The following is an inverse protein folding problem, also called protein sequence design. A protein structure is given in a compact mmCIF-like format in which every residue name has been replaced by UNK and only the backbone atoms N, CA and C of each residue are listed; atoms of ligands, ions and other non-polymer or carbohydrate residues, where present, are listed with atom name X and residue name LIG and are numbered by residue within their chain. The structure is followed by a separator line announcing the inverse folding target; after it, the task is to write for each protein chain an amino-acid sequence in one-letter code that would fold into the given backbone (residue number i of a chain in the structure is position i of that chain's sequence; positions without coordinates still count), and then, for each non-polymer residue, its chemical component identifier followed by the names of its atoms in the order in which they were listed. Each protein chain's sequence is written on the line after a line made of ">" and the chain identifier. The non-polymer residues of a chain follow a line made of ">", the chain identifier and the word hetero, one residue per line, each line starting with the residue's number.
data_IF_326242487973
#
_entry.id   IF_326242487973
#
_cell.length_a   1.000
_cell.length_b   1.000
_cell.length_c   1.000
_cell.angle_alpha   90.00
_cell.angle_beta   90.00
_cell.angle_gamma   90.00
#
_symmetry.space_group_name_H-M   'P 1'
#
loop_
_entity.id
_entity.type
_entity.pdbx_description
1 polymer ?
#
# COMPACT_ATOMS: atom_id res chain seq x y z
N UNK A 1 -6.21 -37.47 -3.69
CA UNK A 1 -6.92 -36.45 -4.64
C UNK A 1 -6.51 -35.19 -3.60
N UNK A 2 -5.64 -34.50 -4.01
CA UNK A 2 -5.21 -33.04 -3.37
C UNK A 2 -6.25 -32.03 -4.03
N UNK A 3 -7.17 -31.78 -3.61
CA UNK A 3 -7.88 -30.40 -4.17
C UNK A 3 -6.83 -29.16 -3.58
N UNK A 4 -6.26 -28.62 -4.65
CA UNK A 4 -5.63 -27.51 -4.72
C UNK A 4 -6.85 -26.24 -4.69
N UNK A 5 -7.31 -25.89 -3.63
CA UNK A 5 -8.45 -24.18 -3.45
C UNK A 5 -7.34 -23.40 -3.66
N UNK A 6 -7.14 -22.98 -5.12
CA UNK A 6 -6.77 -21.61 -5.32
C UNK A 6 -7.55 -20.65 -5.15
N UNK A 7 -7.90 -20.24 -4.29
CA UNK A 7 -8.79 -19.19 -4.06
C UNK A 7 -7.95 -17.98 -4.58
N UNK A 8 -8.45 -17.44 -5.60
CA UNK A 8 -7.77 -15.85 -6.20
C UNK A 8 -9.07 -15.12 -4.97
N UNK A 9 -8.81 -15.13 -4.12
CA UNK A 9 -9.10 -13.71 -3.18
C UNK A 9 -8.65 -12.55 -4.08
N UNK A 10 -9.57 -12.03 -4.68
CA UNK A 10 -9.25 -10.42 -5.12
C UNK A 10 -9.85 -9.58 -4.25
N UNK A 11 -8.81 -9.07 -3.30
CA UNK A 11 -9.19 -8.00 -2.24
C UNK A 11 -9.97 -7.42 -3.17
N UNK A 12 -11.19 -6.70 -2.18
CA UNK A 12 -12.42 -5.74 -2.72
C UNK A 12 -11.92 -4.01 -1.99
N UNK A 13 -12.10 -3.37 -2.73
CA UNK A 13 -12.25 -1.57 -1.89
C UNK A 13 -12.62 -2.07 -0.37
N UNK A 14 -13.70 -2.61 0.38
CA UNK A 14 -14.16 -3.46 1.28
C UNK A 14 -13.32 -3.53 2.26
N UNK A 15 -12.33 -4.47 1.65
CA UNK A 15 -11.12 -5.27 2.58
C UNK A 15 -9.98 -4.26 2.86
N UNK A 16 -10.27 -2.62 2.27
CA UNK A 16 -8.96 -1.90 2.77
C UNK A 16 -9.73 -0.73 4.09
N UNK A 17 -9.13 -1.11 4.65
CA UNK A 17 -9.53 -0.65 6.06
C UNK A 17 -9.18 1.10 6.26
N UNK A 18 -7.98 0.84 5.87
CA UNK A 18 -7.16 2.38 5.09
C UNK A 18 -6.45 2.68 3.93
N UNK A 19 -6.20 3.61 3.80
CA UNK A 19 -4.96 3.65 2.51
C UNK A 19 -3.66 4.87 3.10
N UNK A 20 -2.62 4.24 2.55
CA UNK A 20 -1.27 5.17 3.31
C UNK A 20 -1.44 6.09 2.49
N UNK A 21 -0.95 6.85 3.48
CA UNK A 21 -0.64 8.70 2.49
C UNK A 21 0.28 9.16 1.41
N UNK A 22 1.22 7.95 1.23
CA UNK A 22 2.07 7.92 0.06
C UNK A 22 0.99 7.68 -1.44
N UNK A 23 0.20 6.23 -1.26
CA UNK A 23 -0.71 6.02 -2.34
C UNK A 23 -2.02 7.11 -2.35
N UNK A 24 -2.30 7.65 -1.52
CA UNK A 24 -3.12 9.36 -1.51
C UNK A 24 -2.02 10.49 -2.58
N UNK A 25 -0.69 10.60 -2.69
CA UNK A 25 -0.11 11.05 -3.06
C UNK A 25 0.36 11.19 -4.08
N UNK A 26 0.71 9.73 -4.19
CA UNK A 26 0.32 9.56 -5.67
C UNK A 26 -0.53 9.11 -6.41
N UNK A 27 -1.91 9.10 -6.35
CA UNK A 27 -3.08 9.34 -7.12
C UNK A 27 -3.13 10.77 -7.31
N UNK A 28 -2.86 11.61 -6.71
CA UNK A 28 -2.96 13.14 -6.39
C UNK A 28 -1.67 13.54 -7.88
N UNK A 29 -0.99 12.95 -7.50
CA UNK A 29 0.09 13.46 -8.78
C UNK A 29 0.14 12.80 -9.99
N UNK A 30 -0.60 11.57 -10.04
CA UNK A 30 -1.37 11.28 -11.43
C UNK A 30 -2.52 11.65 -11.84
N UNK A 31 -2.98 12.05 -11.23
CA UNK A 31 -4.58 12.60 -11.72
C UNK A 31 -4.52 14.06 -12.08
N UNK A 32 -3.54 15.28 -10.89
CA UNK A 32 -3.63 16.67 -11.25
C UNK A 32 -2.56 16.31 -12.17
N UNK A 33 -1.90 15.40 -12.73
CA UNK A 33 -0.73 15.97 -13.61
C UNK A 33 0.34 16.32 -13.35
N UNK A 34 0.84 16.20 -11.75
CA UNK A 34 2.01 16.86 -11.35
C UNK A 34 3.13 15.98 -10.64
N UNK A 35 4.33 16.25 -10.53
CA UNK A 35 5.17 15.32 -10.10
C UNK A 35 5.18 15.64 -8.83
N UNK A 36 5.28 14.31 -7.91
CA UNK A 36 5.12 14.60 -6.25
C UNK A 36 6.47 15.38 -6.06
N UNK A 37 7.73 15.29 -6.54
CA UNK A 37 8.71 16.73 -5.76
C UNK A 37 8.00 18.18 -6.10
N UNK A 38 7.30 18.18 -7.26
CA UNK A 38 6.62 19.57 -7.31
C UNK A 38 5.55 19.73 -6.08
N UNK A 39 4.93 18.82 -5.71
CA UNK A 39 3.78 19.08 -4.61
C UNK A 39 4.26 19.17 -3.77
N UNK A 40 5.30 18.45 -3.57
CA UNK A 40 5.98 18.68 -2.16
C UNK A 40 6.52 19.78 -1.61
N UNK A 41 7.45 20.74 -3.28
CA UNK A 41 8.19 21.46 -3.38
C UNK A 41 7.39 23.06 -1.71
N UNK A 42 8.35 24.29 -1.89
CA UNK A 42 7.69 25.16 -0.93
C UNK A 42 6.88 26.08 -2.25
N UNK A 43 6.62 25.77 -3.39
CA UNK A 43 6.66 26.54 -4.41
C UNK A 43 5.16 27.46 -3.98
N UNK A 44 4.32 28.65 -4.37
CA UNK A 44 3.24 28.84 -4.26
C UNK A 44 2.41 28.72 -5.44
N UNK A 45 2.77 28.34 -6.92
CA UNK A 45 1.74 28.49 -7.39
C UNK A 45 0.24 27.79 -7.39
N UNK A 46 -1.12 28.38 -8.03
CA UNK A 46 -2.41 28.11 -7.45
C UNK A 46 -2.38 26.40 -8.12
N UNK A 47 -1.70 25.74 -9.17
CA UNK A 47 -2.02 24.60 -9.49
C UNK A 47 -1.33 23.75 -7.91
N UNK A 48 -0.44 24.08 -7.66
CA UNK A 48 -0.04 23.18 -6.83
C UNK A 48 -0.61 23.49 -5.14
N UNK A 49 -1.14 24.30 -5.21
CA UNK A 49 -2.01 24.21 -3.84
C UNK A 49 -3.50 23.41 -3.79
N UNK A 50 -3.96 23.67 -5.39
CA UNK A 50 -5.00 22.99 -5.38
C UNK A 50 -4.92 21.80 -4.54
N UNK A 51 -3.66 20.95 -5.75
CA UNK A 51 -2.96 19.78 -5.17
C UNK A 51 -3.25 19.27 -3.45
N UNK A 52 -2.21 20.24 -3.14
CA UNK A 52 -2.16 19.69 -1.71
C UNK A 52 -3.27 19.86 -0.55
N UNK A 53 -4.24 20.80 -1.37
CA UNK A 53 -5.70 20.74 -0.42
C UNK A 53 -5.93 19.39 -1.35
N UNK A 54 -6.31 18.74 -2.21
CA UNK A 54 -6.64 17.30 -2.48
C UNK A 54 -6.40 16.47 -1.44
N UNK A 55 -4.87 16.18 -1.52
CA UNK A 55 -4.00 15.97 -0.04
C UNK A 55 -4.45 15.61 1.14
N UNK A 56 -4.44 16.99 1.84
CA UNK A 56 -5.18 16.99 3.03
C UNK A 56 -6.05 17.04 3.37
N UNK A 57 -7.17 16.58 2.07
CA UNK A 57 -8.46 16.37 2.61
C UNK A 57 -8.22 14.65 2.38
N UNK A 58 -7.87 14.53 1.15
CA UNK A 58 -7.80 12.59 1.16
C UNK A 58 -7.20 12.08 2.08
N UNK A 59 -6.16 12.89 2.82
CA UNK A 59 -4.93 12.26 3.87
C UNK A 59 -5.70 12.13 4.90
N UNK A 60 -6.71 13.05 5.45
CA UNK A 60 -7.33 13.44 6.36
C UNK A 60 -8.62 12.22 6.53
N UNK A 61 -8.99 12.10 5.08
CA UNK A 61 -10.51 10.78 5.45
C UNK A 61 -9.68 9.69 5.22
N UNK A 62 -8.90 9.19 4.89
CA UNK A 62 -8.64 7.96 4.56
C UNK A 62 -7.42 7.18 4.85
N UNK A 63 -6.89 7.75 5.74
CA UNK A 63 -5.46 7.69 6.50
C UNK A 63 -5.40 7.61 7.95
N UNK A 64 -6.14 7.52 8.48
CA UNK A 64 -6.30 7.38 9.97
C UNK A 64 -5.16 8.50 10.26
N UNK A 65 -4.43 9.19 9.87
CA UNK A 65 -3.19 9.96 10.41
C UNK A 65 -3.96 11.01 10.80
N UNK A 66 -2.80 11.70 11.99
CA UNK A 66 -3.79 13.13 12.34
C UNK A 66 -3.31 14.26 11.65
N UNK A 67 -3.92 15.53 11.60
CA UNK A 67 -3.21 16.82 11.26
C UNK A 67 -1.57 16.68 11.28
N UNK A 68 -1.31 16.85 12.52
CA UNK A 68 0.07 16.60 12.98
C UNK A 68 1.42 15.85 12.27
N UNK A 69 0.67 14.29 12.33
CA UNK A 69 1.34 13.42 11.24
C UNK A 69 0.79 13.60 9.85
N UNK A 70 0.23 13.99 9.60
CA UNK A 70 -0.03 14.50 7.60
C UNK A 70 1.18 15.94 7.52
N UNK A 71 1.00 16.27 8.51
CA UNK A 71 1.42 17.72 8.74
C UNK A 71 3.34 17.38 8.23
N UNK A 72 4.22 16.85 9.45
CA UNK A 72 5.57 15.86 9.74
C UNK A 72 5.69 15.15 8.34
N UNK A 73 4.97 14.37 7.41
CA UNK A 73 5.15 13.73 6.77
C UNK A 73 5.26 14.80 4.74
N UNK A 74 4.61 15.94 5.11
CA UNK A 74 4.70 16.74 3.90
C UNK A 74 5.38 18.12 4.14
N UNK A 75 6.14 18.16 5.14
CA UNK A 75 7.01 19.06 5.66
C UNK A 75 6.07 20.21 5.86
N UNK A 76 4.97 20.19 6.58
CA UNK A 76 4.20 21.73 6.77
C UNK A 76 3.68 21.26 8.06
N UNK A 77 3.43 22.67 8.79
CA UNK A 77 2.76 22.79 10.29
C UNK A 77 1.22 22.04 9.89
N UNK A 78 1.16 21.87 11.16
CA UNK A 78 -0.49 20.60 11.11
C UNK A 78 -2.01 21.78 10.65
N UNK A 79 -1.29 23.48 11.09
CA UNK A 79 -2.58 24.43 10.86
C UNK A 79 -2.50 24.19 9.32
N UNK A 80 -1.56 24.09 8.52
CA UNK A 80 -1.43 24.54 7.38
C UNK A 80 -2.42 23.33 6.39
N UNK A 81 -2.36 22.11 6.86
CA UNK A 81 -3.27 20.70 6.97
C UNK A 81 -4.56 21.12 7.07
N UNK A 82 -4.91 21.57 8.43
CA UNK A 82 -5.97 21.80 8.42
C UNK A 82 -7.12 23.07 7.41
N UNK A 83 -6.00 23.93 7.29
CA UNK A 83 -6.60 24.80 6.53
C UNK A 83 -6.66 24.64 4.74
N UNK A 84 -5.81 23.52 4.41
CA UNK A 84 -5.75 22.58 3.17
C UNK A 84 -7.07 21.95 2.89
N UNK A 85 -7.75 20.84 3.86
CA UNK A 85 -8.61 20.33 3.94
C UNK A 85 -10.21 20.87 4.60
N UNK A 86 -10.04 22.10 4.93
CA UNK A 86 -11.43 22.78 4.93
C UNK A 86 -11.30 23.94 3.51
N UNK A 87 -10.35 24.43 2.85
CA UNK A 87 -10.26 24.89 1.53
C UNK A 87 -10.64 24.16 0.59
N UNK A 88 -10.00 22.14 0.48
CA UNK A 88 -11.08 21.26 -0.45
C UNK A 88 -12.19 21.36 -0.83
N UNK A 89 -12.76 21.44 1.17
CA UNK A 89 -14.27 21.25 1.20
C UNK A 89 -14.90 22.39 0.60
N UNK A 90 -14.78 23.14 1.01
CA UNK A 90 -14.96 24.58 -0.04
C UNK A 90 -14.98 24.56 -1.38
N UNK A 91 -13.94 24.13 -1.79
CA UNK A 91 -13.85 24.32 -3.52
C UNK A 91 -14.80 22.82 -3.80
N UNK A 92 -14.85 21.83 -3.63
CA UNK A 92 -15.77 20.64 -3.66
C UNK A 92 -17.25 21.13 -3.57
N UNK A 93 -17.86 21.75 -2.47
CA UNK A 93 -19.09 22.30 -2.38
C UNK A 93 -19.39 23.72 -3.24
N UNK A 94 -18.74 24.31 -4.18
CA UNK A 94 -18.51 25.16 -4.69
C UNK A 94 -18.49 24.55 -6.50
N UNK A 95 -18.02 23.95 -6.86
CA UNK A 95 -17.80 22.98 -7.93
C UNK A 95 -19.77 22.40 -7.80
N UNK A 96 -19.93 21.76 -7.02
CA UNK A 96 -21.36 20.98 -6.95
C UNK A 96 -22.07 21.94 -6.89
N UNK A 97 -22.14 23.01 -6.36
CA UNK A 97 -23.67 24.59 -6.99
C UNK A 97 -23.96 24.36 -8.24
N UNK A 98 -22.35 25.08 -8.96
CA UNK A 98 -22.11 25.37 -10.07
C UNK A 98 -22.50 24.47 -11.41
N UNK A 99 -22.11 23.36 -10.91
CA UNK A 99 -22.39 22.23 -11.94
C UNK A 99 -21.66 22.21 -13.17
N UNK A 100 -20.74 22.98 -12.91
CA UNK A 100 -19.46 23.71 -14.09
C UNK A 100 -18.56 22.65 -14.06
N UNK A 101 -18.94 21.14 -15.48
CA UNK A 101 -17.69 21.06 -16.26
C UNK A 101 -16.88 22.62 -16.55
N UNK A 102 -15.68 22.42 -16.33
CA UNK A 102 -14.94 23.52 -17.04
C UNK A 102 -15.21 23.76 -18.85
N UNK A 103 -15.49 25.04 -19.41
CA UNK A 103 -16.13 24.87 -20.32
C UNK A 103 -14.98 24.23 -21.56
N UNK A 104 -13.57 23.82 -21.25
CA UNK A 104 -12.59 23.25 -22.07
C UNK A 104 -12.50 21.80 -21.63
N UNK A 105 -14.05 20.98 -21.10
CA UNK A 105 -13.67 19.95 -20.68
C UNK A 105 -12.31 18.97 -20.01
N UNK A 106 -11.88 19.83 -19.42
CA UNK A 106 -10.86 19.46 -18.16
C UNK A 106 -12.15 19.03 -17.17
N UNK A 107 -11.54 17.88 -16.24
CA UNK A 107 -12.13 17.91 -14.73
C UNK A 107 -11.94 18.84 -13.80
N UNK A 108 -13.14 19.49 -12.98
CA UNK A 108 -13.22 20.09 -12.17
C UNK A 108 -12.46 19.76 -10.87
N UNK A 109 -11.76 20.42 -9.62
CA UNK A 109 -11.74 20.11 -8.38
C UNK A 109 -12.03 18.93 -7.82
N UNK A 110 -13.42 19.20 -7.76
CA UNK A 110 -14.38 18.02 -7.13
C UNK A 110 -14.14 17.00 -8.31
N UNK A 111 -14.05 16.92 -9.27
CA UNK A 111 -13.90 15.23 -9.87
C UNK A 111 -12.47 14.63 -9.93
N UNK A 112 -11.75 15.76 -10.05
CA UNK A 112 -10.24 15.39 -9.86
C UNK A 112 -9.81 14.67 -8.44
N UNK A 113 -10.55 15.11 -6.97
CA UNK A 113 -10.46 14.58 -6.21
C UNK A 113 -11.21 12.84 -6.07
N UNK A 114 -12.55 12.96 -6.46
CA UNK A 114 -13.01 11.49 -6.93
C UNK A 114 -12.30 10.80 -7.43
N UNK A 115 -11.88 11.24 -8.46
CA UNK A 115 -10.57 10.17 -9.81
C UNK A 115 -9.35 9.99 -8.80
N UNK A 116 -8.90 10.86 -7.98
CA UNK A 116 -8.15 10.44 -6.71
C UNK A 116 -8.12 9.45 -5.87
N UNK A 117 -9.48 9.59 -4.85
CA UNK A 117 -10.03 9.09 -4.28
C UNK A 117 -9.76 7.92 -4.79
N UNK A 118 -10.03 7.59 -6.08
CA UNK A 118 -10.78 5.61 -6.37
C UNK A 118 -8.87 5.37 -7.09
N UNK A 119 -8.13 6.05 -7.37
CA UNK A 119 -6.77 5.58 -7.94
C UNK A 119 -6.11 5.38 -6.99
N UNK A 120 -6.06 6.06 -5.37
CA UNK A 120 -5.35 5.73 -4.39
C UNK A 120 -5.77 4.72 -3.62
N UNK A 121 -6.97 4.32 -3.64
CA UNK A 121 -7.19 2.56 -3.41
C UNK A 121 -6.64 1.18 -4.10
N UNK A 122 -6.79 1.84 -5.64
CA UNK A 122 -6.03 1.02 -6.32
C UNK A 122 -4.80 0.85 -6.44
N UNK A 123 -4.40 1.91 -6.32
CA UNK A 123 -2.83 1.89 -5.96
C UNK A 123 -2.31 0.83 -4.67
N UNK A 124 -3.37 1.40 -3.53
CA UNK A 124 -3.17 0.46 -2.44
C UNK A 124 -3.08 -1.05 -2.49
N UNK A 125 -4.14 -1.33 -3.20
CA UNK A 125 -4.58 -2.45 -3.93
C UNK A 125 -3.57 -3.42 -4.43
N UNK A 126 -3.04 -2.97 -5.58
CA UNK A 126 -1.79 -3.05 -6.18
C UNK A 126 -0.07 -3.48 -5.43
N UNK A 127 -0.08 -2.54 -4.13
CA UNK A 127 0.90 -2.68 -3.01
C UNK A 127 0.73 -3.81 -2.23
N UNK A 128 -0.63 -4.23 -1.92
CA UNK A 128 -0.94 -5.19 -0.66
C UNK A 128 -0.91 -6.45 -1.73
N UNK A 129 -1.03 -6.58 -2.91
CA UNK A 129 -1.65 -7.71 -3.78
C UNK A 129 0.01 -7.98 -3.80
N UNK A 130 1.01 -7.17 -4.79
CA UNK A 130 2.56 -7.30 -4.79
C UNK A 130 3.30 -7.92 -3.66
N UNK A 131 2.81 -7.40 -2.38
CA UNK A 131 3.32 -8.13 -1.05
C UNK A 131 3.08 -8.89 -0.74
N UNK A 132 2.14 -9.73 -0.92
CA UNK A 132 1.17 -10.78 -0.80
C UNK A 132 1.62 -11.81 -1.84
N UNK A 133 2.14 -11.47 -3.22
CA UNK A 133 2.54 -12.57 -3.89
C UNK A 133 4.43 -12.53 -3.65
N UNK A 134 4.77 -11.77 -3.51
CA UNK A 134 6.10 -12.23 -2.80
C UNK A 134 6.10 -12.82 -1.31
N UNK A 135 5.20 -12.46 -0.54
CA UNK A 135 5.47 -13.56 0.87
C UNK A 135 5.40 -14.79 0.48
N UNK A 136 4.26 -15.26 -0.72
CA UNK A 136 3.57 -16.77 -1.13
C UNK A 136 4.99 -17.16 -1.58
N UNK A 137 5.66 -16.51 -2.49
CA UNK A 137 6.84 -16.55 -3.30
C UNK A 137 7.98 -17.09 -2.08
N UNK A 138 8.26 -16.51 -1.13
CA UNK A 138 9.42 -16.63 -0.16
C UNK A 138 8.68 -18.03 0.48
N UNK A 139 7.73 -18.18 0.90
CA UNK A 139 7.16 -19.37 2.03
C UNK A 139 7.06 -20.53 0.90
N UNK A 140 7.15 -20.72 -0.60
CA UNK A 140 7.06 -21.83 -1.32
C UNK A 140 9.24 -21.85 -1.09
N UNK A 141 9.49 -20.83 -1.23
CA UNK A 141 11.56 -21.28 -1.45
C UNK A 141 11.70 -22.58 -0.17
N UNK A 142 11.23 -21.25 1.12
CA UNK A 142 11.64 -21.87 2.39
C UNK A 142 11.02 -23.41 2.38
N UNK A 143 9.59 -23.63 1.93
CA UNK A 143 9.39 -25.03 1.89
C UNK A 143 10.20 -25.77 1.36
N UNK A 144 10.22 -25.76 -0.28
CA UNK A 144 11.48 -26.83 -0.68
C UNK A 144 12.78 -26.57 -0.40
N UNK A 145 13.38 -25.79 0.45
CA UNK A 145 14.78 -25.73 1.20
C UNK A 145 14.29 -26.31 2.31
N UNK A 146 13.84 -26.56 3.02
CA UNK A 146 13.16 -27.65 3.98
C UNK A 146 13.25 -28.82 4.08
N UNK A 147 12.50 -29.15 2.71
CA UNK A 147 12.32 -30.30 2.35
C UNK A 147 13.63 -31.09 1.55
N UNK A 148 14.42 -30.01 0.89
CA UNK A 148 15.89 -30.63 0.30
C UNK A 148 17.08 -31.11 1.52
N UNK A 149 16.31 -30.00 2.49
CA UNK A 149 17.42 -30.34 3.93
C UNK A 149 17.20 -31.83 4.60
N UNK A 150 15.77 -32.13 5.02
CA UNK A 150 14.96 -33.61 4.82
C UNK A 150 15.98 -34.43 4.34
N UNK A 151 15.62 -34.72 2.83
CA UNK A 151 15.73 -35.38 2.02
C UNK A 151 17.63 -35.69 2.40
N UNK A 152 18.27 -34.57 2.41
CA UNK A 152 19.96 -34.78 2.53
C UNK A 152 20.22 -35.47 4.17
N UNK A 153 19.38 -35.23 5.67
CA UNK A 153 19.80 -35.31 6.41
C UNK A 153 19.19 -37.32 6.32
N UNK A 154 18.30 -37.82 5.88
CA UNK A 154 17.98 -38.87 5.37
C UNK A 154 18.64 -39.74 4.94
N UNK A 155 19.43 -39.32 3.91
CA UNK A 155 20.21 -39.81 2.71
C UNK A 155 21.64 -40.13 3.39
N UNK A 156 22.20 -38.89 4.38
CA UNK A 156 23.61 -38.89 5.34
C UNK A 156 23.28 -40.21 6.25
N UNK A 157 21.64 -40.08 7.46
CA UNK A 157 21.75 -40.92 8.70
C UNK A 157 21.76 -42.21 8.51
N UNK A 158 21.05 -42.69 7.11
CA UNK A 158 20.93 -44.03 6.47
C UNK A 158 22.63 -44.90 6.31
N UNK A 159 23.64 -43.84 6.26
CA UNK A 159 24.87 -44.84 6.24
C UNK A 159 25.82 -44.81 7.23
N UNK A 160 25.18 -44.04 8.27
CA UNK A 160 25.34 -44.05 9.74
C UNK A 160 24.82 -45.54 10.43
N UNK A 161 24.36 -46.12 10.43
CA UNK A 161 23.95 -47.63 11.05
C UNK A 161 25.05 -48.57 11.22
N UNK A 162 26.14 -47.74 11.78
CA UNK A 162 27.11 -48.73 12.51
C UNK A 162 26.61 -49.31 13.80
N UNK A 163 26.38 -51.02 13.12
CA UNK A 163 26.26 -51.59 14.57
C UNK A 163 26.83 -51.67 15.82
N UNK A 164 26.73 -51.28 16.81
CA UNK A 164 27.23 -50.93 17.97
C UNK A 164 27.40 -52.66 18.28
N UNK A 165 28.37 -53.45 18.28
CA UNK A 165 27.87 -54.74 18.73
C UNK A 165 28.20 -54.54 20.05
N UNK A 166 27.08 -54.72 20.79
CA UNK A 166 27.78 -55.11 22.38
C UNK A 166 27.99 -56.77 22.49
N UNK A 167 29.81 -56.54 22.76
CA UNK A 167 29.95 -57.89 23.02
C UNK A 167 30.29 -58.08 24.57
N UNK A 168 28.99 -58.86 25.28
CA UNK A 168 29.03 -59.71 26.80
C UNK A 168 29.94 -59.79 26.50
N UNK A 169 31.32 -60.03 27.39
CA UNK A 169 32.39 -60.48 28.10
C UNK A 169 31.91 -61.13 28.71
N UNK A 170 31.81 -62.61 29.13
CA UNK A 170 31.70 -63.21 30.15
C UNK A 170 33.00 -63.49 30.60
N UNK A 171 33.25 -63.08 31.97
CA UNK A 171 34.33 -63.97 32.53
C UNK A 171 33.72 -64.42 33.77
N UNK A 172 34.21 -65.06 34.72
CA UNK A 172 34.03 -66.16 35.50
C UNK A 172 34.59 -65.36 37.13
#
# INVERSE_FOLDING_TARGET
>A
MEVSINVDVKLTEEDIEYVALTSVIEAVSEKFQIPKREIMSHARQQRLARARFAICYLGWLFTKRSFPSIGRFMGRDHTTILHGRNRAIELIRHDNRLGMHDLKGELNFGELVEASKFRAFEIELEKRNAIRDIKNDMQERLQQEAERGIDSIERTGFLRGDKVAFSAGNTK
#
